data_IF_574816465476
#
_entry.id   IF_574816465476
#
_cell.length_a   1.000
_cell.length_b   1.000
_cell.length_c   1.000
_cell.angle_alpha   90.00
_cell.angle_beta   90.00
_cell.angle_gamma   90.00
#
_symmetry.space_group_name_H-M   'P 1'
#
loop_
_entity.id
_entity.type
_entity.pdbx_description
1 polymer ?
#
# COMPACT_ATOMS: atom_id res chain seq x y z
N UNK A 1 11.50 10.76 -2.85
CA UNK A 1 10.88 10.50 -3.99
C UNK A 1 9.28 10.00 -3.38
N UNK A 2 7.98 10.92 -4.52
CA UNK A 2 6.66 11.02 -4.24
C UNK A 2 6.25 10.37 -5.44
N UNK A 3 5.20 9.55 -5.44
CA UNK A 3 4.33 8.67 -6.72
C UNK A 3 2.98 8.95 -6.17
N UNK A 4 2.38 9.50 -6.76
CA UNK A 4 0.65 10.01 -6.74
C UNK A 4 0.29 9.09 -7.81
N UNK A 5 -1.45 7.77 -7.76
CA UNK A 5 -1.97 7.49 -8.77
C UNK A 5 -3.04 7.42 -8.16
N UNK A 6 -4.45 8.73 -8.83
CA UNK A 6 -5.31 9.02 -8.94
C UNK A 6 -6.18 8.47 -10.01
N UNK A 7 -7.30 7.74 -9.88
CA UNK A 7 -7.94 7.89 -11.39
C UNK A 7 -9.64 7.79 -10.75
N UNK A 8 -10.35 8.21 -11.85
CA UNK A 8 -11.46 7.91 -11.93
C UNK A 8 -12.57 7.41 -13.34
N UNK A 9 -13.37 6.96 -12.47
CA UNK A 9 -14.11 6.65 -13.76
C UNK A 9 -15.89 5.78 -13.92
N UNK A 10 -16.76 6.11 -14.46
CA UNK A 10 -18.02 5.97 -14.95
C UNK A 10 -18.16 5.11 -16.13
N UNK A 11 -19.30 4.41 -15.70
CA UNK A 11 -20.15 3.41 -16.53
C UNK A 11 -21.67 3.71 -16.87
N UNK A 12 -22.79 3.52 -17.77
CA UNK A 12 -24.00 3.06 -18.10
C UNK A 12 -24.08 1.95 -18.04
N UNK A 13 -24.91 1.37 -17.63
CA UNK A 13 -24.74 -0.62 -18.16
C UNK A 13 -26.00 -0.72 -18.41
N UNK A 14 -27.26 0.24 -18.24
CA UNK A 14 -28.81 0.19 -18.72
C UNK A 14 -28.96 1.03 -19.64
N UNK A 15 -27.95 1.74 -20.40
CA UNK A 15 -28.02 3.06 -21.59
C UNK A 15 -29.21 3.95 -21.10
N UNK A 16 -29.14 3.99 -19.92
CA UNK A 16 -30.98 4.86 -19.47
C UNK A 16 -29.67 6.88 -19.51
N UNK A 17 -28.78 6.53 -19.96
CA UNK A 17 -28.03 8.20 -19.63
C UNK A 17 -27.42 8.63 -18.71
N UNK A 18 -27.63 7.96 -17.23
CA UNK A 18 -26.86 8.11 -15.95
C UNK A 18 -25.97 7.27 -16.01
N UNK A 19 -24.89 8.18 -15.50
CA UNK A 19 -23.38 7.26 -15.45
C UNK A 19 -23.42 7.03 -13.95
N UNK A 20 -23.04 5.58 -13.62
CA UNK A 20 -22.43 5.48 -12.21
C UNK A 20 -20.89 5.05 -11.80
N UNK A 21 -20.75 5.29 -10.89
CA UNK A 21 -19.23 5.32 -10.65
C UNK A 21 -19.02 3.46 -10.75
N UNK A 22 -17.49 3.48 -11.79
CA UNK A 22 -17.04 2.21 -11.77
C UNK A 22 -16.14 1.26 -10.49
N UNK A 23 -16.64 0.14 -10.00
CA UNK A 23 -16.37 -0.83 -8.83
C UNK A 23 -14.79 -0.53 -8.40
N UNK A 24 -14.52 -0.42 -6.88
CA UNK A 24 -13.38 -0.73 -6.64
C UNK A 24 -12.37 -2.02 -7.09
N UNK A 25 -13.22 -2.70 -7.94
CA UNK A 25 -12.32 -3.90 -8.54
C UNK A 25 -11.70 -3.42 -9.77
N UNK A 26 -11.89 -1.93 -10.33
CA UNK A 26 -11.65 -1.51 -11.77
C UNK A 26 -10.97 -0.12 -11.46
N UNK A 27 -11.48 0.46 -10.64
CA UNK A 27 -10.84 1.79 -10.07
C UNK A 27 -10.23 1.55 -8.71
N UNK A 28 -9.25 1.51 -8.69
CA UNK A 28 -8.32 1.93 -6.97
C UNK A 28 -8.54 2.70 -6.74
N UNK A 29 -8.91 3.14 -5.14
CA UNK A 29 -8.54 4.12 -4.73
C UNK A 29 -7.20 5.19 -4.41
N UNK A 30 -7.42 6.27 -4.23
CA UNK A 30 -5.80 7.31 -4.34
C UNK A 30 -4.62 6.37 -3.67
N UNK A 31 -3.67 6.40 -4.09
CA UNK A 31 -2.30 5.71 -3.42
C UNK A 31 -1.71 7.02 -3.66
N UNK A 32 -0.98 6.77 -2.69
CA UNK A 32 0.85 7.56 -2.44
C UNK A 32 1.44 6.89 -1.56
N UNK A 33 2.82 6.92 -2.56
CA UNK A 33 3.69 6.15 -2.31
C UNK A 33 5.15 7.19 -1.79
N UNK A 34 5.56 7.19 -1.41
CA UNK A 34 6.78 8.30 -0.38
C UNK A 34 7.97 7.21 -0.25
N UNK A 35 9.15 7.69 -0.29
CA UNK A 35 10.41 7.89 0.75
C UNK A 35 11.14 8.53 0.69
N UNK A 36 11.80 8.98 1.66
CA UNK A 36 12.63 9.49 1.89
C UNK A 36 14.30 8.31 2.80
N UNK A 37 15.38 8.98 1.11
CA UNK A 37 16.41 7.64 1.94
C UNK A 37 17.55 9.29 2.14
N UNK A 38 18.81 8.58 3.12
CA UNK A 38 19.37 9.23 3.66
C UNK A 38 20.91 8.45 4.08
N UNK A 39 22.25 8.64 3.32
CA UNK A 39 23.00 7.95 4.05
C UNK A 39 23.66 9.10 5.16
N UNK A 40 23.50 8.20 6.38
CA UNK A 40 24.21 8.77 7.71
C UNK A 40 25.67 8.53 7.81
N UNK A 41 25.84 7.44 7.70
CA UNK A 41 27.23 7.53 7.80
C UNK A 41 27.98 6.97 6.64
N UNK A 42 29.42 7.09 6.33
CA UNK A 42 29.78 6.34 5.13
C UNK A 42 29.31 4.98 4.89
N UNK A 43 28.99 4.37 4.30
CA UNK A 43 28.22 2.65 3.48
C UNK A 43 27.09 1.97 4.93
N UNK A 44 26.45 3.38 5.55
CA UNK A 44 25.49 3.10 6.54
C UNK A 44 24.35 3.96 5.74
N UNK A 45 23.10 3.62 4.83
CA UNK A 45 21.96 4.16 4.61
C UNK A 45 20.68 3.43 5.02
N UNK A 46 19.96 4.56 5.04
CA UNK A 46 18.39 4.18 5.65
C UNK A 46 17.35 5.10 4.97
N UNK A 47 16.72 4.38 4.77
CA UNK A 47 15.06 4.74 4.11
C UNK A 47 14.11 4.42 4.76
N UNK A 48 13.39 5.71 4.89
CA UNK A 48 11.67 5.62 5.53
C UNK A 48 10.78 5.90 4.31
N UNK A 49 10.23 4.63 4.01
CA UNK A 49 8.88 4.23 2.80
C UNK A 49 7.28 4.18 3.39
N UNK A 50 6.93 5.28 3.08
CA UNK A 50 5.73 5.39 3.08
C UNK A 50 4.52 4.70 2.18
N UNK A 51 3.84 4.53 2.36
CA UNK A 51 1.73 4.18 1.47
C UNK A 51 0.76 4.32 2.12
N UNK A 52 0.70 5.30 1.26
CA UNK A 52 -1.11 5.64 1.90
C UNK A 52 -1.92 5.00 0.74
N UNK A 53 -3.26 4.46 1.16
CA UNK A 53 -3.70 4.43 0.18
C UNK A 53 -5.24 5.09 0.82
N UNK A 54 -6.11 5.81 -0.14
CA UNK A 54 -7.08 6.31 0.47
C UNK A 54 -8.37 5.47 0.49
N UNK A 55 -9.70 6.26 1.22
CA UNK A 55 -11.19 5.59 0.93
C UNK A 55 -11.72 5.60 -0.49
N UNK A 56 -12.87 4.65 -0.40
CA UNK A 56 -13.58 4.67 -1.82
C UNK A 56 -14.79 4.27 -1.60
N UNK A 57 -15.76 5.16 -1.36
CA UNK A 57 -17.08 5.01 -1.37
C UNK A 57 -18.35 4.89 -2.66
N UNK A 58 -17.84 5.89 -3.41
CA UNK A 58 -18.11 6.05 -5.10
C UNK A 58 -19.31 4.44 -5.32
N UNK A 59 -18.40 3.69 -5.64
CA UNK A 59 -18.66 2.24 -5.83
C UNK A 59 -19.76 1.87 -4.94
N UNK A 60 -19.71 2.08 -4.39
CA UNK A 60 -20.66 1.57 -3.01
C UNK A 60 -21.81 2.46 -2.92
N UNK A 61 -22.39 3.82 -2.98
CA UNK A 61 -23.27 4.95 -2.85
C UNK A 61 -23.70 4.38 -4.60
N UNK A 62 -22.80 3.84 -5.79
CA UNK A 62 -23.47 3.83 -6.76
C UNK A 62 -24.38 2.31 -7.05
N UNK A 63 -24.37 1.49 -5.28
CA UNK A 63 -24.73 0.04 -5.23
C UNK A 63 -23.54 -0.61 -5.87
N UNK A 64 -22.77 -0.86 -6.74
CA UNK A 64 -21.83 -1.38 -7.73
C UNK A 64 -20.67 -2.10 -6.57
N UNK A 65 -20.39 -1.69 -5.85
CA UNK A 65 -19.48 -2.35 -4.29
C UNK A 65 -20.68 -2.61 -3.37
N UNK A 66 -20.18 -4.14 -2.80
CA UNK A 66 -20.86 -4.26 -1.55
C UNK A 66 -20.46 -4.11 0.19
N UNK A 67 -19.89 -3.29 -0.14
CA UNK A 67 -18.89 -2.12 1.08
C UNK A 67 -17.88 -0.80 0.53
N UNK A 68 -17.78 -0.17 1.38
CA UNK A 68 -16.65 0.62 1.21
C UNK A 68 -15.67 0.73 0.86
N UNK A 69 -14.51 1.17 0.56
CA UNK A 69 -12.72 0.65 1.09
C UNK A 69 -12.42 1.70 1.89
N UNK A 70 -11.74 1.31 3.19
CA UNK A 70 -11.47 1.90 4.28
C UNK A 70 -10.06 2.46 3.79
N UNK A 71 -9.27 3.67 4.26
CA UNK A 71 -7.92 3.98 3.90
C UNK A 71 -7.45 2.85 4.93
N UNK A 72 -5.82 2.91 4.48
CA UNK A 72 -4.71 2.63 5.37
C UNK A 72 -3.34 3.17 5.06
N UNK A 73 -2.74 3.66 5.92
CA UNK A 73 -1.07 3.45 6.26
C UNK A 73 -0.40 2.65 6.14
N UNK A 74 0.47 2.51 5.70
CA UNK A 74 1.69 1.55 6.07
C UNK A 74 3.18 2.41 6.07
N UNK A 75 3.91 2.28 6.81
CA UNK A 75 5.38 3.06 7.11
C UNK A 75 6.42 1.55 7.42
N UNK A 76 7.60 1.76 6.44
CA UNK A 76 8.69 0.81 6.43
C UNK A 76 9.86 1.32 6.87
N UNK A 77 10.94 0.96 7.12
CA UNK A 77 12.12 1.08 7.47
C UNK A 77 12.89 0.38 6.78
N UNK A 78 13.82 0.44 6.12
CA UNK A 78 15.08 -0.04 5.70
C UNK A 78 16.48 0.40 5.64
N UNK A 79 17.65 -0.51 6.27
CA UNK A 79 18.61 0.20 6.70
C UNK A 79 20.02 -0.59 5.89
N UNK A 80 20.92 -0.12 5.67
CA UNK A 80 21.72 -1.17 4.72
C UNK A 80 23.46 -0.35 5.24
N UNK A 81 24.07 -1.32 5.17
CA UNK A 81 25.42 -0.88 6.11
C UNK A 81 26.18 -2.05 5.81
N UNK A 82 27.55 -1.21 4.90
CA UNK A 82 28.61 -1.88 4.60
C UNK A 82 29.68 -2.90 5.53
N UNK A 83 29.40 -3.66 5.62
CA UNK A 83 30.55 -4.10 6.83
C UNK A 83 31.64 -5.27 6.04
N UNK A 84 32.90 -5.13 6.73
CA UNK A 84 33.88 -6.11 5.57
C UNK A 84 33.64 -6.19 4.44
N UNK A 85 33.61 -7.55 3.74
CA UNK A 85 33.48 -7.63 2.34
C UNK A 85 31.78 -8.04 2.04
N UNK A 86 31.18 -7.27 3.06
CA UNK A 86 29.38 -7.55 2.54
C UNK A 86 28.63 -6.66 3.01
N UNK A 87 27.41 -6.93 3.01
CA UNK A 87 26.43 -5.92 3.20
C UNK A 87 25.55 -6.33 4.30
N UNK A 88 25.20 -5.88 5.57
CA UNK A 88 23.93 -6.27 6.54
C UNK A 88 22.56 -5.42 6.03
N UNK A 89 21.53 -5.89 5.53
CA UNK A 89 20.16 -5.18 5.47
C UNK A 89 19.44 -5.72 6.64
N UNK A 90 18.82 -4.59 6.86
CA UNK A 90 17.99 -4.45 8.00
C UNK A 90 16.46 -4.09 7.70
N UNK A 91 15.48 -5.00 7.44
CA UNK A 91 14.08 -4.50 7.02
C UNK A 91 13.11 -4.16 8.19
N UNK A 92 12.27 -3.27 8.37
CA UNK A 92 10.98 -3.16 9.64
C UNK A 92 10.17 -3.03 8.31
N UNK A 93 9.05 -4.07 8.33
CA UNK A 93 7.67 -3.43 7.12
C UNK A 93 6.25 -3.12 8.44
N UNK A 94 5.54 -2.34 8.33
CA UNK A 94 4.56 -1.98 9.39
C UNK A 94 5.10 -1.24 10.48
N UNK A 95 5.90 -0.56 10.25
CA UNK A 95 6.79 0.36 11.57
C UNK A 95 5.98 0.27 12.41
N UNK A 96 4.85 1.02 12.25
CA UNK A 96 3.95 1.31 13.31
C UNK A 96 2.76 0.34 14.01
N UNK A 97 2.96 -0.73 13.20
CA UNK A 97 2.02 -1.98 13.81
C UNK A 97 0.76 -1.99 13.51
N UNK A 98 0.10 -1.59 12.67
CA UNK A 98 -1.19 -0.78 12.31
C UNK A 98 -2.09 -2.53 11.66
N UNK A 99 -2.49 -2.50 12.57
CA UNK A 99 -3.59 -3.44 11.13
C UNK A 99 -4.09 -2.77 10.48
N UNK A 100 -4.54 -3.68 9.57
CA UNK A 100 -5.09 -3.10 8.15
C UNK A 100 -5.07 -4.24 6.99
N UNK A 101 -6.30 -4.02 5.78
CA UNK A 101 -6.68 -5.01 4.94
C UNK A 101 -6.41 -4.31 3.44
N UNK A 102 -5.50 -5.10 2.84
CA UNK A 102 -5.29 -4.71 1.45
C UNK A 102 -6.46 -4.35 0.39
N UNK A 103 -6.59 -3.43 -0.36
CA UNK A 103 -7.92 -2.99 -1.25
C UNK A 103 -8.46 -4.80 -1.95
N UNK A 104 -7.41 -5.65 -2.16
CA UNK A 104 -8.24 -6.45 -2.36
C UNK A 104 -8.84 -7.85 -1.65
N UNK A 105 -8.15 -7.25 -0.52
CA UNK A 105 -8.87 -8.33 0.69
C UNK A 105 -10.12 -7.41 1.28
N UNK A 106 -10.79 -6.08 1.05
CA UNK A 106 -11.65 -5.50 0.94
C UNK A 106 -12.90 -5.54 -0.13
N UNK A 107 -12.68 -5.77 -1.22
CA UNK A 107 -13.50 -6.03 -2.51
C UNK A 107 -14.25 -7.69 -2.43
N UNK A 108 -13.82 -8.72 -1.71
CA UNK A 108 -14.11 -9.77 -1.89
C UNK A 108 -15.92 -9.65 -1.63
N UNK A 109 -16.71 -10.47 -2.28
CA UNK A 109 -18.23 -10.54 -2.66
C UNK A 109 -18.77 -11.39 -1.57
N UNK A 110 -17.61 -11.93 -0.73
CA UNK A 110 -18.05 -12.32 0.58
C UNK A 110 -18.01 -11.56 1.76
N UNK A 111 -18.32 -11.24 2.42
CA UNK A 111 -18.35 -10.60 3.83
C UNK A 111 -17.17 -10.94 4.89
N UNK A 112 -17.09 -12.46 4.51
CA UNK A 112 -16.64 -13.43 5.82
C UNK A 112 -14.89 -13.37 5.36
N UNK A 113 -14.78 -12.92 4.11
CA UNK A 113 -13.03 -13.23 3.77
C UNK A 113 -11.96 -12.46 3.37
N UNK A 114 -11.87 -11.41 4.84
CA UNK A 114 -11.13 -10.36 4.98
C UNK A 114 -9.88 -10.84 5.49
N UNK A 115 -8.85 -10.80 4.48
CA UNK A 115 -7.39 -11.32 5.29
C UNK A 115 -6.46 -9.88 6.43
N UNK A 116 -6.73 -9.47 7.36
CA UNK A 116 -5.80 -8.61 7.56
C UNK A 116 -4.12 -8.97 7.08
N UNK A 117 -3.96 -7.97 6.81
CA UNK A 117 -2.18 -7.50 6.61
C UNK A 117 -1.08 -7.84 7.60
N UNK A 118 -0.44 -8.71 7.42
CA UNK A 118 0.63 -8.97 7.91
C UNK A 118 0.80 -7.29 9.57
N UNK A 119 1.15 -7.87 10.51
CA UNK A 119 1.36 -6.15 11.52
C UNK A 119 2.89 -6.40 11.12
N UNK A 120 3.76 -5.83 12.55
CA UNK A 120 4.98 -5.40 12.13
C UNK A 120 5.93 -6.52 11.67
N UNK A 121 7.09 -6.80 10.82
CA UNK A 121 7.45 -7.87 10.48
C UNK A 121 8.85 -7.41 10.36
N UNK A 122 9.85 -8.28 10.82
CA UNK A 122 11.50 -7.73 10.71
C UNK A 122 12.26 -8.58 10.12
N UNK A 123 13.10 -8.60 9.56
CA UNK A 123 14.05 -9.18 8.59
C UNK A 123 15.49 -8.13 8.40
N UNK A 124 16.40 -9.67 8.54
CA UNK A 124 17.94 -9.08 8.38
C UNK A 124 18.29 -10.01 7.54
N UNK A 125 19.52 -9.45 6.88
CA UNK A 125 20.11 -10.72 5.66
C UNK A 125 21.79 -9.69 5.76
N UNK A 126 22.69 -10.76 5.58
CA UNK A 126 23.87 -10.50 4.56
C UNK A 126 24.27 -10.86 3.64
N UNK A 127 24.95 -9.85 2.99
CA UNK A 127 25.48 -10.40 1.48
C UNK A 127 26.56 -9.81 0.85
N UNK A 128 27.60 -10.88 0.74
CA UNK A 128 28.39 -10.94 0.46
C UNK A 128 29.07 -10.62 -1.00
N UNK A 129 29.82 -9.49 -1.54
CA UNK A 129 30.07 -8.92 -2.71
C UNK A 129 31.67 -9.70 -2.88
N UNK A 130 31.39 -10.33 -4.05
CA UNK A 130 32.99 -11.04 -4.40
C UNK A 130 33.33 -10.39 -6.06
#
# INVERSE_FOLDING_TARGET
MLELDLSEGEDDIDEDGDFEALRSSDIPPIKIVAYVENETLPGWRNRLQALYVGDRDRGFEADRDPRPIESYFVLDYISSIQVGPGTIQIGIHNLLDKEYFVVNDQIPFSLTAQNAAPGRTISVGYRVNF
#
